data_IF_189646435871
#
_entry.id   IF_189646435871
#
_cell.length_a   1.000
_cell.length_b   1.000
_cell.length_c   1.000
_cell.angle_alpha   90.00
_cell.angle_beta   90.00
_cell.angle_gamma   90.00
#
_symmetry.space_group_name_H-M   'P 1'
#
loop_
_entity.id
_entity.type
_entity.pdbx_description
1 polymer ?
#
# COMPACT_ATOMS: atom_id res chain seq x y z
N UNK A 1 -14.35 -10.96 -8.12
CA UNK A 1 -13.64 -9.59 -8.29
C UNK A 1 -12.05 -9.25 -8.31
N UNK A 2 -11.84 -8.42 -9.64
CA UNK A 2 -10.06 -8.56 -9.36
C UNK A 2 -9.94 -7.10 -9.58
N UNK A 3 -8.81 -6.47 -8.29
CA UNK A 3 -8.93 -4.59 -8.57
C UNK A 3 -7.44 -4.27 -9.38
N UNK A 4 -7.54 -3.29 -10.12
CA UNK A 4 -6.30 -2.83 -10.82
C UNK A 4 -5.46 -2.66 -9.54
N UNK A 5 -4.06 -2.60 -9.17
CA UNK A 5 -3.03 -2.61 -8.78
C UNK A 5 -2.93 -1.28 -8.54
N UNK A 6 -2.45 -0.18 -7.64
CA UNK A 6 -2.12 1.31 -7.66
C UNK A 6 -0.73 1.58 -8.10
N UNK A 7 0.09 0.37 -8.03
CA UNK A 7 1.50 0.38 -7.88
C UNK A 7 1.78 -0.09 -9.81
N UNK A 8 1.48 -0.93 -10.39
CA UNK A 8 1.73 -1.81 -11.28
C UNK A 8 0.81 -2.06 -11.97
N UNK A 9 1.30 -2.75 -13.26
CA UNK A 9 0.74 -3.26 -14.03
C UNK A 9 -1.21 -4.51 -13.47
N UNK A 10 -0.31 -5.58 -12.90
CA UNK A 10 -1.17 -6.22 -12.50
C UNK A 10 -2.50 -5.67 -11.66
N UNK A 11 -3.20 -7.52 -11.07
CA UNK A 11 -4.33 -7.08 -10.09
C UNK A 11 -4.14 -7.60 -9.13
N UNK A 12 -4.75 -6.91 -8.23
CA UNK A 12 -4.86 -7.25 -6.64
C UNK A 12 -6.08 -7.90 -6.15
N UNK A 13 -6.20 -9.02 -5.18
CA UNK A 13 -7.88 -9.07 -4.41
C UNK A 13 -8.22 -8.10 -3.84
N UNK A 14 -9.67 -8.33 -3.82
CA UNK A 14 -10.53 -7.06 -3.17
C UNK A 14 -9.58 -7.23 -1.43
N UNK A 15 -9.68 -5.91 -0.66
CA UNK A 15 -9.65 -6.14 0.46
C UNK A 15 -8.17 -5.97 1.09
N UNK A 16 -6.87 -6.22 -0.20
CA UNK A 16 -5.76 -5.97 -0.14
C UNK A 16 -5.47 -4.48 -0.54
N UNK A 17 -4.83 -3.93 -0.17
CA UNK A 17 -4.09 -2.40 -0.57
C UNK A 17 -3.29 -2.28 -1.63
N UNK A 18 -2.93 -3.19 -2.19
CA UNK A 18 -1.62 -3.69 -3.47
C UNK A 18 -1.82 -4.93 -4.26
N UNK A 19 -1.17 -5.47 -5.30
CA UNK A 19 -1.31 -7.02 -5.30
C UNK A 19 -0.13 -7.48 -4.48
N UNK A 20 -0.03 -9.09 -4.14
CA UNK A 20 1.34 -9.29 -3.26
C UNK A 20 2.29 -9.38 -3.64
N UNK A 21 3.05 -8.79 -5.18
CA UNK A 21 4.41 -8.43 -5.24
C UNK A 21 4.57 -7.31 -5.03
N UNK A 22 3.63 -6.19 -5.13
CA UNK A 22 4.12 -4.76 -4.28
C UNK A 22 3.93 -4.89 -3.26
N UNK A 23 3.01 -5.81 -2.57
CA UNK A 23 2.81 -5.39 -1.10
C UNK A 23 4.54 -6.13 -0.23
N UNK A 24 5.16 -7.22 -0.90
CA UNK A 24 6.07 -8.07 -0.93
C UNK A 24 7.36 -6.52 -0.84
N UNK A 25 7.33 -6.02 -1.29
CA UNK A 25 8.08 -4.93 -2.05
C UNK A 25 8.05 -3.66 -1.09
N UNK A 26 7.08 -3.49 -0.35
CA UNK A 26 6.95 -2.59 0.13
C UNK A 26 8.10 -2.88 1.68
N UNK A 27 8.55 -1.82 2.35
CA UNK A 27 9.54 -1.97 3.44
C UNK A 27 8.73 -2.29 4.67
N UNK A 28 9.88 -3.75 5.45
CA UNK A 28 8.19 -4.57 6.94
C UNK A 28 7.97 -3.35 7.39
N UNK A 29 8.29 -2.01 8.13
CA UNK A 29 7.85 -1.19 8.83
C UNK A 29 6.44 -0.61 8.29
N UNK A 30 6.36 -0.71 6.91
CA UNK A 30 5.04 0.28 6.23
C UNK A 30 4.05 -0.54 6.00
N UNK A 31 4.59 -2.08 6.08
CA UNK A 31 3.76 -3.21 5.72
C UNK A 31 2.94 -3.56 6.92
N UNK A 32 3.79 -3.43 8.08
CA UNK A 32 3.20 -3.66 9.65
C UNK A 32 2.30 -2.20 9.97
N UNK A 33 2.67 -1.41 9.30
CA UNK A 33 1.68 -0.10 9.67
C UNK A 33 0.82 -0.25 8.97
N UNK A 34 0.45 -0.19 7.92
CA UNK A 34 -1.05 -0.81 7.13
C UNK A 34 -1.83 -1.82 7.63
N UNK A 35 -0.98 -2.86 8.00
CA UNK A 35 -1.92 -4.02 8.70
C UNK A 35 -2.52 -3.72 10.25
N UNK A 36 -2.35 -2.09 10.45
CA UNK A 36 -3.17 -1.72 12.18
C UNK A 36 -4.22 -1.61 11.14
N UNK A 37 -5.47 -2.05 11.91
CA UNK A 37 -6.63 -1.39 12.05
C UNK A 37 -7.34 -0.88 13.13
N UNK A 38 -7.39 0.43 12.73
CA UNK A 38 -7.26 1.71 13.86
C UNK A 38 -8.17 2.86 13.03
N UNK A 39 -8.74 3.19 13.91
CA UNK A 39 -9.00 5.24 13.50
C UNK A 39 -8.15 6.03 12.57
N UNK A 40 -7.18 5.21 12.35
CA UNK A 40 -5.92 5.85 11.64
C UNK A 40 -5.62 4.79 9.84
N UNK A 41 -6.33 4.04 9.82
CA UNK A 41 -6.09 3.22 8.95
C UNK A 41 -6.44 3.63 7.35
N UNK A 42 -7.54 4.67 7.25
CA UNK A 42 -8.00 5.19 6.16
C UNK A 42 -6.54 6.29 5.68
N UNK A 43 -6.19 7.05 6.56
CA UNK A 43 -5.27 8.02 6.72
C UNK A 43 -3.66 6.97 6.51
N UNK A 44 -3.15 6.10 6.69
CA UNK A 44 -2.41 5.41 6.03
C UNK A 44 -2.15 5.04 4.29
N UNK A 45 -3.50 4.30 4.67
CA UNK A 45 -3.86 4.20 3.27
C UNK A 45 -4.14 5.29 2.16
N UNK A 46 -4.21 6.87 2.48
CA UNK A 46 -3.96 8.00 2.01
C UNK A 46 -2.44 8.18 1.56
N UNK A 47 -1.78 8.08 2.38
CA UNK A 47 -0.56 8.31 2.50
C UNK A 47 0.69 6.95 1.25
N UNK A 48 0.10 5.83 1.38
CA UNK A 48 0.55 4.99 0.28
C UNK A 48 0.17 5.28 -1.14
N UNK A 49 -1.35 5.80 -0.92
CA UNK A 49 -1.67 6.12 -2.56
C UNK A 49 -1.10 7.40 -3.12
N UNK A 50 -1.12 8.59 -2.20
CA UNK A 50 0.31 9.13 -2.33
C UNK A 50 1.46 9.39 -2.78
N UNK A 51 1.90 8.20 -2.39
CA UNK A 51 3.69 8.28 -2.33
C UNK A 51 3.68 7.36 -3.58
N UNK A 52 2.30 6.27 -3.85
CA UNK A 52 2.44 5.68 -5.49
C UNK A 52 2.32 6.86 -6.59
N UNK A 53 1.76 7.93 -6.07
CA UNK A 53 1.27 8.72 -7.22
C UNK A 53 2.35 9.55 -7.46
N UNK A 54 2.95 9.67 -6.44
CA UNK A 54 4.17 10.70 -6.33
C UNK A 54 5.07 9.63 -7.25
N UNK A 55 5.03 8.43 -7.61
CA UNK A 55 5.82 7.82 -8.22
C UNK A 55 7.11 6.86 -6.98
N UNK A 56 7.27 7.54 -6.28
CA UNK A 56 7.77 6.78 -4.51
C UNK A 56 8.15 5.48 -4.57
N UNK A 57 9.14 4.78 -5.07
CA UNK A 57 9.84 3.53 -5.01
C UNK A 57 9.16 3.02 -3.55
N UNK A 58 8.05 1.54 -3.94
CA UNK A 58 7.97 1.01 -2.94
C UNK A 58 8.67 0.74 -1.51
N UNK A 59 9.80 0.05 -1.77
CA UNK A 59 10.94 0.25 -0.55
C UNK A 59 11.15 1.77 0.37
N UNK A 60 10.91 2.61 -0.69
CA UNK A 60 11.18 4.04 0.14
C UNK A 60 9.92 4.47 0.76
N UNK A 61 8.70 3.62 0.61
CA UNK A 61 7.43 4.20 1.01
C UNK A 61 7.26 4.10 2.42
N UNK A 62 7.59 5.13 3.35
CA UNK A 62 6.69 5.41 4.54
C UNK A 62 5.34 5.56 4.81
N UNK A 63 4.92 4.90 5.85
CA UNK A 63 3.77 5.23 6.21
C UNK A 63 3.22 5.73 8.09
N UNK A 64 3.12 6.64 8.33
CA UNK A 64 3.15 7.40 9.67
C UNK A 64 1.61 7.64 10.37
N UNK A 65 1.68 7.16 11.13
CA UNK A 65 0.01 7.04 11.82
C UNK A 65 -0.45 8.44 11.85
#
# INVERSE_FOLDING_TARGET
MTLRCPSCPNTRRPGHYTCSSCWGHLSPTARRRLNIRDAAAFARLRQLHGAIAARTPLPLIEVSP
#
